data_IF_781554417673
#
_entry.id   IF_781554417673
#
_cell.length_a   1.000
_cell.length_b   1.000
_cell.length_c   1.000
_cell.angle_alpha   90.00
_cell.angle_beta   90.00
_cell.angle_gamma   90.00
#
_symmetry.space_group_name_H-M   'P 1'
#
loop_
_entity.id
_entity.type
_entity.pdbx_description
1 polymer ?
#
# COMPACT_ATOMS: atom_id res chain seq x y z
N UNK A 1 29.00 23.31 -17.29
CA UNK A 1 28.20 23.27 -15.85
C UNK A 1 27.47 21.78 -15.35
N UNK A 2 27.95 20.57 -15.08
CA UNK A 2 26.81 19.77 -15.14
C UNK A 2 26.70 20.06 -14.07
N UNK A 3 25.17 19.69 -14.07
CA UNK A 3 23.95 19.17 -12.91
C UNK A 3 24.26 17.88 -11.81
N UNK A 4 24.89 17.59 -11.25
CA UNK A 4 24.84 16.44 -10.49
C UNK A 4 23.28 16.10 -10.10
N UNK A 5 22.93 14.93 -10.43
CA UNK A 5 22.02 14.07 -10.52
C UNK A 5 21.74 14.05 -8.87
N UNK A 6 20.83 14.64 -8.08
CA UNK A 6 20.43 13.99 -6.60
C UNK A 6 19.85 12.58 -6.47
N UNK A 7 21.42 11.92 -6.45
CA UNK A 7 20.96 10.35 -6.09
C UNK A 7 19.44 10.62 -4.68
N UNK A 8 18.38 9.64 -5.13
CA UNK A 8 17.85 9.79 -4.41
C UNK A 8 18.02 8.36 -2.98
N UNK A 9 18.09 9.70 -1.83
CA UNK A 9 18.20 8.31 -0.92
C UNK A 9 17.62 8.13 -0.40
N UNK A 10 17.41 6.70 -0.65
CA UNK A 10 16.01 5.41 0.01
C UNK A 10 16.69 6.08 1.61
N UNK A 11 15.93 5.98 2.28
CA UNK A 11 15.71 6.75 3.90
C UNK A 11 15.51 5.06 4.02
N UNK A 12 16.18 4.17 4.94
CA UNK A 12 16.00 3.13 5.55
C UNK A 12 15.51 3.65 6.82
N UNK A 13 14.55 3.47 7.49
CA UNK A 13 14.44 3.80 8.59
C UNK A 13 14.83 2.33 9.81
N UNK A 14 16.02 2.16 10.05
CA UNK A 14 16.51 1.12 10.22
C UNK A 14 16.67 1.62 12.10
N UNK A 15 16.93 2.69 12.54
CA UNK A 15 16.65 2.84 14.07
C UNK A 15 15.80 2.43 15.16
N UNK A 16 14.25 2.21 14.47
CA UNK A 16 13.09 1.33 15.36
C UNK A 16 12.99 0.36 14.75
N UNK A 17 13.18 0.15 13.89
CA UNK A 17 12.64 -1.64 13.36
C UNK A 17 13.61 -2.84 14.39
N UNK A 18 14.55 -2.40 14.85
CA UNK A 18 15.62 -3.64 15.22
C UNK A 18 14.99 -3.90 16.89
N UNK A 19 14.26 -2.78 17.85
CA UNK A 19 13.52 -3.47 18.80
C UNK A 19 12.13 -4.03 18.77
N UNK A 20 11.80 -3.80 17.65
CA UNK A 20 10.25 -4.48 17.28
C UNK A 20 10.25 -5.29 16.70
N UNK A 21 11.23 -5.33 15.21
CA UNK A 21 11.04 -7.23 14.31
C UNK A 21 11.73 -7.96 14.76
N UNK A 22 12.08 -8.19 15.85
CA UNK A 22 12.93 -9.64 16.47
C UNK A 22 11.53 -10.79 16.76
N UNK A 23 10.22 -10.66 16.72
CA UNK A 23 9.34 -11.20 16.90
C UNK A 23 8.22 -11.03 15.90
N UNK A 24 8.22 -10.63 15.04
CA UNK A 24 7.37 -10.16 13.77
C UNK A 24 7.64 -11.63 12.32
N UNK A 25 6.21 -12.57 12.76
CA UNK A 25 6.22 -13.23 11.91
C UNK A 25 4.94 -13.08 11.01
N UNK A 26 5.24 -12.52 9.69
CA UNK A 26 4.32 -11.91 8.51
C UNK A 26 3.42 -10.79 8.47
N UNK A 27 3.69 -10.26 7.87
CA UNK A 27 2.97 -8.89 7.17
C UNK A 27 2.01 -7.53 7.72
N UNK A 28 3.04 -6.52 7.83
CA UNK A 28 2.16 -5.64 8.33
C UNK A 28 1.67 -4.97 7.03
N UNK A 29 -0.04 -4.08 7.43
CA UNK A 29 -0.39 -3.47 6.49
C UNK A 29 -0.11 -2.16 6.70
N UNK A 30 -0.63 -1.67 5.33
CA UNK A 30 0.10 0.02 4.87
C UNK A 30 -1.83 0.79 4.94
N UNK A 31 -1.25 2.00 5.36
CA UNK A 31 -2.07 3.05 4.53
C UNK A 31 -1.65 4.03 4.86
N UNK A 32 -0.62 5.07 3.75
CA UNK A 32 0.03 6.45 3.57
C UNK A 32 -0.88 7.37 3.63
N UNK A 33 -0.91 8.32 4.66
CA UNK A 33 -1.70 9.45 3.88
C UNK A 33 -0.59 10.60 4.25
N UNK A 34 -0.94 11.38 2.99
CA UNK A 34 -0.89 12.89 3.30
C UNK A 34 -2.20 13.86 3.10
N UNK A 35 -1.82 14.40 4.19
CA UNK A 35 -2.94 15.43 4.70
C UNK A 35 -2.36 17.16 4.58
N UNK A 36 -2.85 17.58 3.59
CA UNK A 36 -2.14 19.56 3.68
C UNK A 36 -3.59 20.02 3.45
N UNK A 37 -4.11 20.84 4.66
CA UNK A 37 -4.90 21.58 5.06
C UNK A 37 -4.74 22.46 6.62
N UNK A 38 -5.00 23.54 6.56
CA UNK A 38 -4.69 24.21 7.44
C UNK A 38 -5.93 23.84 8.60
N UNK A 39 -6.00 23.99 9.82
CA UNK A 39 -7.28 23.45 10.65
C UNK A 39 -7.21 25.01 11.94
N UNK A 40 -8.65 25.45 11.89
CA UNK A 40 -8.91 26.62 12.48
C UNK A 40 -9.04 25.74 14.25
N UNK A 41 -8.55 26.69 14.76
CA UNK A 41 -8.91 25.85 16.60
C UNK A 41 -9.63 25.37 17.21
N UNK A 42 -9.85 24.52 17.46
CA UNK A 42 -10.39 24.07 18.89
C UNK A 42 -9.60 22.60 19.15
N UNK A 43 -9.56 23.08 20.71
CA UNK A 43 -9.15 21.59 21.70
C UNK A 43 -9.24 20.29 21.46
N UNK A 44 -8.45 19.84 20.57
CA UNK A 44 -7.83 18.25 20.48
C UNK A 44 -6.30 18.23 20.84
N UNK A 45 -5.75 17.20 20.54
CA UNK A 45 -4.09 17.09 20.87
C UNK A 45 -3.92 17.43 19.54
N UNK A 46 -3.40 19.04 19.44
CA UNK A 46 -3.19 19.49 18.33
C UNK A 46 -2.59 18.71 17.36
N UNK A 47 -3.00 18.04 16.00
CA UNK A 47 -2.35 18.30 15.33
C UNK A 47 -1.89 19.76 14.44
N UNK A 48 -0.45 20.40 14.64
CA UNK A 48 -0.71 20.90 14.00
C UNK A 48 -1.03 20.99 12.37
N UNK A 49 -1.27 22.45 12.08
CA UNK A 49 -1.52 22.72 10.38
C UNK A 49 0.01 22.62 10.03
N UNK A 50 -0.47 21.32 8.70
CA UNK A 50 0.73 21.86 7.67
C UNK A 50 1.72 20.44 8.26
N UNK A 51 1.67 19.66 8.95
CA UNK A 51 2.30 18.69 9.37
C UNK A 51 2.45 17.51 8.46
N UNK A 52 3.22 16.34 7.64
CA UNK A 52 3.02 15.69 7.13
C UNK A 52 2.96 14.37 7.86
N UNK A 53 2.60 12.80 8.06
CA UNK A 53 2.71 11.91 9.32
C UNK A 53 2.76 10.80 8.17
N UNK A 54 3.33 9.97 8.17
CA UNK A 54 3.18 8.20 8.25
C UNK A 54 2.16 7.98 9.03
N UNK A 55 0.90 6.96 8.01
CA UNK A 55 0.35 5.76 8.98
C UNK A 55 0.90 4.66 8.04
N UNK A 56 1.45 3.81 9.70
CA UNK A 56 1.16 2.33 9.31
C UNK A 56 -0.04 1.83 9.92
N UNK A 57 -0.81 0.54 9.30
CA UNK A 57 -1.76 0.62 9.91
C UNK A 57 -2.37 -1.12 9.78
N UNK A 58 -2.62 -1.79 10.86
CA UNK A 58 -2.80 -3.12 10.64
C UNK A 58 -1.58 -4.26 10.80
N UNK A 59 -1.62 -4.93 10.30
CA UNK A 59 -0.29 -6.03 9.54
C UNK A 59 -0.68 -7.53 10.83
N UNK A 60 0.21 -8.17 10.84
CA UNK A 60 0.14 -9.11 12.02
C UNK A 60 1.72 -9.10 13.14
N UNK A 61 0.96 -9.58 14.16
CA UNK A 61 2.32 -9.90 15.01
C UNK A 61 1.75 -11.49 15.83
N UNK A 62 1.76 -12.48 15.47
CA UNK A 62 1.30 -13.87 16.17
C UNK A 62 -0.86 -14.12 15.66
N UNK A 63 -1.23 -12.96 15.79
CA UNK A 63 -2.30 -12.66 15.08
C UNK A 63 -2.68 -11.26 14.12
N UNK A 64 -3.62 -11.08 14.08
CA UNK A 64 -3.96 -9.92 12.79
C UNK A 64 -4.28 -9.01 13.76
N UNK A 65 -3.64 -7.33 13.45
CA UNK A 65 -3.91 -6.06 14.05
C UNK A 65 -4.79 -5.28 13.88
N UNK A 66 -5.42 -4.09 14.82
CA UNK A 66 -6.19 -3.16 14.39
C UNK A 66 -5.31 -2.01 14.85
N UNK A 67 -3.81 -2.06 15.04
CA UNK A 67 -3.44 -1.27 15.87
C UNK A 67 -2.91 0.10 14.29
N UNK A 68 -2.91 1.44 14.45
CA UNK A 68 -2.00 2.44 13.69
C UNK A 68 -0.65 2.86 14.57
N UNK A 69 0.10 2.41 14.31
CA UNK A 69 1.28 3.35 14.36
C UNK A 69 1.33 4.77 13.55
N UNK A 70 2.00 5.99 14.34
CA UNK A 70 2.06 6.89 13.13
C UNK A 70 4.02 7.39 13.37
N UNK A 71 4.03 8.25 12.16
CA UNK A 71 5.18 8.68 12.01
C UNK A 71 5.36 9.98 11.93
N UNK A 72 6.28 10.91 12.57
CA UNK A 72 6.53 12.00 12.33
C UNK A 72 7.64 12.47 12.10
N UNK A 73 7.98 12.70 10.98
CA UNK A 73 9.11 12.76 9.74
C UNK A 73 10.66 14.24 10.32
N UNK A 74 9.34 14.87 10.97
CA UNK A 74 9.76 16.20 11.37
C UNK A 74 10.78 15.87 12.91
N UNK A 75 9.78 15.16 13.56
CA UNK A 75 10.89 14.85 14.62
C UNK A 75 11.42 13.30 14.81
N UNK A 76 11.39 12.66 13.56
CA UNK A 76 11.74 11.40 13.58
C UNK A 76 11.76 10.68 14.24
N UNK A 77 10.53 10.60 15.02
CA UNK A 77 10.03 9.30 15.57
C UNK A 77 8.47 9.14 15.53
N UNK A 78 8.59 7.64 16.09
CA UNK A 78 6.84 7.20 15.88
C UNK A 78 5.86 7.05 17.62
N UNK A 79 4.80 7.08 17.18
CA UNK A 79 3.65 7.73 18.15
C UNK A 79 3.20 6.23 17.87
N UNK A 80 2.87 5.77 19.28
CA UNK A 80 1.93 4.38 19.06
C UNK A 80 0.75 4.67 19.95
N UNK A 81 -0.24 4.06 19.62
CA UNK A 81 -1.34 4.86 20.15
C UNK A 81 -1.95 6.89 20.13
N UNK A 82 -1.35 7.03 19.47
CA UNK A 82 -1.76 8.78 19.11
C UNK A 82 -3.19 8.52 18.31
N UNK A 83 -3.35 8.10 17.55
CA UNK A 83 -4.20 7.41 16.83
C UNK A 83 -5.48 6.46 17.30
N UNK A 84 -6.88 6.64 17.03
CA UNK A 84 -7.82 4.93 17.58
C UNK A 84 -7.20 4.02 16.59
N UNK A 85 -7.56 2.92 17.45
CA UNK A 85 -8.22 1.45 16.51
C UNK A 85 -8.37 1.58 15.09
N UNK A 86 -8.36 1.04 14.46
CA UNK A 86 -9.43 0.18 13.60
C UNK A 86 -10.48 -0.71 14.05
N UNK A 87 -11.33 -0.50 13.90
CA UNK A 87 -12.50 -1.44 14.39
C UNK A 87 -12.73 -2.81 14.19
N UNK A 88 -11.79 -3.19 13.08
CA UNK A 88 -11.19 -4.88 12.94
C UNK A 88 -10.08 -4.65 12.85
N UNK A 89 -9.57 -5.61 13.09
CA UNK A 89 -8.00 -6.33 12.92
C UNK A 89 -8.20 -6.75 11.34
N UNK A 90 -7.00 -6.23 10.78
CA UNK A 90 -6.68 -6.44 9.00
C UNK A 90 -4.82 -6.61 9.08
N UNK A 91 -4.45 -8.04 9.08
CA UNK A 91 -3.81 -8.44 8.18
C UNK A 91 -4.27 -8.41 6.49
N UNK A 92 -2.71 -7.54 5.95
CA UNK A 92 -2.23 -7.52 4.28
C UNK A 92 -3.56 -6.76 3.76
N UNK A 93 -4.40 -6.10 4.64
CA UNK A 93 -5.73 -5.04 3.94
C UNK A 93 -5.12 -4.24 2.73
N UNK A 94 -6.01 -3.73 1.79
CA UNK A 94 -5.86 -2.62 0.45
C UNK A 94 -5.59 -1.36 1.61
N UNK A 95 -5.24 -0.12 1.04
CA UNK A 95 -4.81 1.04 1.68
C UNK A 95 -4.78 2.20 0.66
N UNK A 96 -5.30 3.12 0.36
CA UNK A 96 -5.19 4.27 -0.11
C UNK A 96 -5.74 5.64 0.56
N UNK A 97 -5.15 6.69 -0.14
CA UNK A 97 -5.51 8.07 0.43
C UNK A 97 -5.97 9.04 -0.65
N UNK A 98 -7.15 9.49 0.29
CA UNK A 98 -8.09 10.30 -0.96
C UNK A 98 -9.09 11.12 0.13
N UNK A 99 -8.70 12.36 -0.78
CA UNK A 99 -9.63 13.46 0.15
C UNK A 99 -9.57 14.25 1.32
N UNK A 100 -8.13 13.44 1.87
CA UNK A 100 -7.55 13.50 2.94
C UNK A 100 -8.23 12.50 3.96
N UNK A 101 -9.11 11.78 3.39
CA UNK A 101 -9.38 10.58 4.14
C UNK A 101 -8.48 8.78 3.64
N UNK A 102 -7.97 8.04 4.98
CA UNK A 102 -7.22 7.18 4.35
C UNK A 102 -8.45 6.05 4.62
N UNK A 103 -8.24 5.37 3.71
CA UNK A 103 -9.30 4.12 3.35
C UNK A 103 -8.65 2.87 3.46
N UNK A 104 -9.26 1.89 4.02
CA UNK A 104 -8.84 0.51 4.44
C UNK A 104 -10.14 -0.64 4.09
N UNK A 105 -9.25 -1.46 3.62
CA UNK A 105 -10.39 -2.59 2.87
C UNK A 105 -9.86 -3.94 2.64
N UNK A 106 -10.44 -4.80 3.24
CA UNK A 106 -10.25 -6.34 3.15
C UNK A 106 -9.38 -6.42 4.39
N UNK A 107 -8.38 -7.58 3.21
CA UNK A 107 -7.53 -8.05 4.66
C UNK A 107 -8.11 -9.58 5.14
N UNK A 108 -7.50 -9.62 6.02
CA UNK A 108 -7.63 -11.06 7.09
C UNK A 108 -8.12 -10.53 8.67
N UNK A 109 -8.93 -11.14 9.61
CA UNK A 109 -9.44 -10.84 10.48
C UNK A 109 -8.19 -12.02 11.65
N UNK A 110 -7.20 -12.75 10.51
CA UNK A 110 -6.68 -14.04 11.18
C UNK A 110 -7.54 -15.33 11.09
N UNK A 111 -8.92 -15.33 10.73
CA UNK A 111 -9.83 -16.46 10.94
C UNK A 111 -9.80 -16.40 9.09
N UNK A 112 -10.55 -15.42 8.57
CA UNK A 112 -11.42 -14.84 7.28
C UNK A 112 -10.70 -14.32 6.66
N UNK A 113 -11.07 -14.35 5.25
CA UNK A 113 -11.22 -12.60 4.41
C UNK A 113 -11.91 -11.81 4.99
N UNK A 114 -12.06 -10.16 4.66
CA UNK A 114 -13.24 -9.59 4.76
C UNK A 114 -13.34 -8.98 3.37
N UNK A 115 -14.39 -8.45 3.99
CA UNK A 115 -15.45 -7.81 2.98
C UNK A 115 -15.57 -6.27 3.21
N UNK A 116 -15.23 -5.98 4.63
CA UNK A 116 -16.11 -4.61 5.10
C UNK A 116 -14.60 -3.96 4.69
N UNK A 117 -14.71 -2.44 4.87
CA UNK A 117 -13.84 -1.22 4.73
C UNK A 117 -13.99 -0.20 5.50
N UNK A 118 -13.01 0.77 6.13
CA UNK A 118 -13.35 1.62 7.11
C UNK A 118 -12.51 2.69 6.51
N UNK A 119 -13.07 4.30 6.93
CA UNK A 119 -11.96 4.98 6.75
C UNK A 119 -11.45 5.89 8.01
N UNK A 120 -10.06 6.44 7.89
CA UNK A 120 -9.65 7.55 8.99
C UNK A 120 -10.11 8.73 8.50
N UNK A 121 -10.49 9.72 9.47
CA UNK A 121 -10.57 11.13 9.41
C UNK A 121 -9.43 11.70 9.87
N UNK A 122 -8.51 12.13 9.69
CA UNK A 122 -7.03 12.59 10.40
C UNK A 122 -7.41 13.77 11.41
N UNK A 123 -8.41 14.79 11.00
CA UNK A 123 -8.88 15.66 11.41
C UNK A 123 -9.43 15.55 12.64
N UNK A 124 -10.77 14.76 12.20
CA UNK A 124 -11.33 14.27 13.46
C UNK A 124 -11.15 13.41 14.73
N UNK A 125 -9.72 12.49 13.85
CA UNK A 125 -9.46 11.35 14.82
C UNK A 125 -10.07 10.25 14.41
N UNK A 126 -10.94 9.78 13.96
CA UNK A 126 -12.15 9.15 13.93
C UNK A 126 -12.39 8.11 12.74
N UNK A 127 -12.65 6.70 13.46
CA UNK A 127 -12.77 5.78 12.27
C UNK A 127 -14.19 5.27 11.98
N UNK A 128 -14.73 5.40 10.45
CA UNK A 128 -15.66 5.41 9.88
C UNK A 128 -16.15 3.66 9.43
N UNK A 129 -17.10 3.05 9.64
CA UNK A 129 -17.66 1.84 8.80
C UNK A 129 -17.83 2.58 7.24
N UNK A 130 -16.95 2.24 6.28
CA UNK A 130 -17.83 1.96 4.97
C UNK A 130 -19.25 0.93 4.87
N UNK A 131 -19.90 0.97 3.61
CA UNK A 131 -20.42 -0.51 2.66
C UNK A 131 -19.31 -1.42 2.79
N UNK A 132 -19.57 -2.58 2.60
CA UNK A 132 -18.87 -4.10 2.71
C UNK A 132 -18.60 -3.95 1.00
N UNK A 133 -17.24 -4.45 0.54
CA UNK A 133 -17.01 -4.86 -0.34
C UNK A 133 -18.17 -6.03 -1.23
N UNK A 134 -17.99 -5.95 -2.60
CA UNK A 134 -18.85 -7.00 -2.94
C UNK A 134 -18.13 -8.53 -2.53
N UNK A 135 -16.74 -8.60 -2.71
CA UNK A 135 -16.54 -9.78 -2.61
C UNK A 135 -15.34 -9.70 -1.19
N UNK A 136 -15.04 -10.75 -0.23
CA UNK A 136 -14.20 -10.78 0.87
C UNK A 136 -12.70 -10.84 0.30
N UNK A 137 -11.89 -9.80 0.61
CA UNK A 137 -10.64 -10.27 -0.23
C UNK A 137 -8.97 -10.18 1.26
N UNK A 138 -8.57 -11.29 1.32
CA UNK A 138 -7.31 -10.82 1.81
C UNK A 138 -6.39 -10.52 0.94
N UNK A 139 -4.99 -10.03 1.13
CA UNK A 139 -3.94 -9.49 0.83
C UNK A 139 -4.72 -8.69 -0.38
N UNK A 140 -5.67 -7.88 -1.06
CA UNK A 140 -5.67 -7.41 -1.77
C UNK A 140 -4.83 -6.29 -2.22
N UNK A 141 -4.57 -5.52 -3.46
CA UNK A 141 -3.45 -4.41 -4.03
C UNK A 141 -4.36 -3.19 -3.65
N UNK A 142 -4.27 -2.21 -3.01
CA UNK A 142 -5.45 -0.55 -3.34
C UNK A 142 -4.69 0.65 -4.14
N UNK A 143 -5.56 1.32 -5.00
CA UNK A 143 -4.89 2.60 -5.08
C UNK A 143 -6.38 3.51 -5.39
N UNK A 144 -5.91 4.86 -5.33
CA UNK A 144 -7.04 5.56 -5.82
C UNK A 144 -6.77 6.15 -7.17
N UNK A 145 -7.77 6.07 -8.08
CA UNK A 145 -7.57 6.85 -9.97
C UNK A 145 -9.06 7.23 -9.67
N UNK A 146 -8.64 8.53 -10.76
CA UNK A 146 -10.28 9.12 -10.80
C UNK A 146 -11.03 9.41 -9.24
N UNK A 147 -10.18 9.75 -8.57
CA UNK A 147 -10.94 9.85 -7.62
C UNK A 147 -11.88 8.97 -6.58
N UNK A 148 -11.50 7.79 -7.23
CA UNK A 148 -12.26 6.19 -6.86
C UNK A 148 -11.48 5.67 -6.09
N UNK A 149 -11.58 4.76 -4.85
CA UNK A 149 -10.97 3.58 -4.44
C UNK A 149 -10.52 2.71 -5.14
N UNK A 150 -10.13 1.80 -5.62
CA UNK A 150 -9.76 0.35 -6.55
C UNK A 150 -8.87 -0.05 -5.42
N UNK A 151 -9.88 -1.62 -5.56
CA UNK A 151 -9.28 -2.92 -4.73
C UNK A 151 -8.98 -3.83 -5.59
N UNK A 152 -7.81 -4.28 -6.05
CA UNK A 152 -7.59 -4.98 -7.17
C UNK A 152 -7.01 -6.60 -6.47
N UNK A 153 -7.90 -7.79 -7.04
CA UNK A 153 -7.29 -8.78 -6.68
C UNK A 153 -7.44 -9.64 -5.23
N UNK A 154 -6.24 -10.14 -4.57
CA UNK A 154 -6.48 -10.94 -3.17
C UNK A 154 -7.16 -12.19 -3.39
N UNK A 155 -7.19 -12.33 -2.24
CA UNK A 155 -7.87 -14.52 -2.16
C UNK A 155 -9.01 -14.01 -1.15
N UNK A 156 -9.94 -15.10 -2.19
CA UNK A 156 -11.06 -14.87 -1.34
C UNK A 156 -11.41 -16.29 -0.15
N UNK A 157 -13.04 -15.62 0.85
CA UNK A 157 -12.84 -16.81 1.58
C UNK A 157 -12.58 -17.89 1.59
N UNK A 158 -12.49 -18.81 0.43
CA UNK A 158 -12.32 -20.32 -0.17
C UNK A 158 -10.87 -20.29 -0.49
N UNK A 159 -10.17 -19.11 -0.55
CA UNK A 159 -8.46 -19.27 -0.66
C UNK A 159 -8.13 -19.53 -2.04
N UNK A 160 -9.34 -19.05 -3.04
CA UNK A 160 -9.06 -18.78 -4.63
C UNK A 160 -8.65 -17.60 -4.38
N UNK A 161 -7.42 -17.41 -5.52
CA UNK A 161 -6.95 -15.92 -5.86
C UNK A 161 -8.05 -15.35 -7.03
N UNK A 162 -7.86 -13.77 -7.20
CA UNK A 162 -8.76 -13.26 -7.81
C UNK A 162 -7.71 -12.43 -8.51
N UNK A 163 -8.66 -12.35 -9.90
CA UNK A 163 -8.37 -11.45 -10.44
C UNK A 163 -9.68 -10.32 -10.45
N UNK A 164 -10.75 -10.37 -10.01
CA UNK A 164 -11.89 -9.06 -9.71
C UNK A 164 -11.07 -7.83 -8.91
N UNK A 165 -11.95 -6.89 -9.69
CA UNK A 165 -11.50 -5.89 -9.26
C UNK A 165 -12.80 -5.06 -8.84
N UNK A 166 -12.76 -4.10 -7.86
CA UNK A 166 -14.15 -3.18 -7.28
C UNK A 166 -13.45 -1.81 -7.07
N UNK A 167 -14.09 -1.39 -7.01
CA UNK A 167 -14.42 0.38 -7.10
C UNK A 167 -14.78 1.35 -5.80
N UNK A 168 -14.49 1.67 -4.64
CA UNK A 168 -15.43 2.46 -4.07
C UNK A 168 -15.83 4.08 -4.48
N UNK A 169 -17.00 4.04 -4.89
CA UNK A 169 -17.06 5.97 -4.83
C UNK A 169 -17.57 6.56 -3.84
N UNK A 170 -16.73 7.26 -3.28
CA UNK A 170 -16.83 7.81 -1.86
C UNK A 170 -17.32 9.06 -2.09
N UNK A 171 -18.55 9.87 -3.21
CA UNK A 171 -20.00 10.72 -3.63
C UNK A 171 -20.90 9.53 -3.51
N UNK A 172 -21.05 8.37 -4.04
CA UNK A 172 -22.24 7.55 -3.96
C UNK A 172 -22.48 6.98 -2.55
N UNK A 173 -20.94 6.66 -1.92
CA UNK A 173 -21.33 5.66 -0.80
C UNK A 173 -21.53 4.09 -1.25
N UNK A 174 -21.17 3.99 -2.58
CA UNK A 174 -21.07 2.12 -2.73
C UNK A 174 -19.69 2.36 -3.57
N UNK A 175 -20.35 0.40 -3.62
CA UNK A 175 -19.04 -0.42 -4.28
C UNK A 175 -19.44 -1.01 -5.85
N UNK A 176 -18.54 -1.16 -6.52
CA UNK A 176 -19.28 -1.57 -8.12
C UNK A 176 -18.21 -1.98 -8.86
N UNK A 177 -18.01 -2.67 -9.45
CA UNK A 177 -17.54 -4.06 -10.43
C UNK A 177 -16.60 -3.15 -11.08
N UNK A 178 -15.24 -3.35 -11.27
CA UNK A 178 -14.64 -2.87 -11.84
C UNK A 178 -13.95 -4.00 -13.31
N UNK A 179 -13.69 -3.38 -14.33
CA UNK A 179 -12.81 -4.38 -15.40
C UNK A 179 -12.08 -5.44 -14.55
N UNK A 180 -12.20 -6.85 -14.44
CA UNK A 180 -11.05 -7.81 -14.01
C UNK A 180 -9.42 -7.99 -14.91
N UNK A 181 -8.79 -8.00 -13.87
CA UNK A 181 -7.27 -7.72 -14.14
C UNK A 181 -6.44 -8.96 -15.11
N UNK A 182 -6.19 -8.83 -16.25
CA UNK A 182 -5.47 -10.48 -16.42
C UNK A 182 -4.91 -11.56 -15.88
N UNK A 183 -4.00 -11.44 -14.80
CA UNK A 183 -3.26 -12.22 -14.05
C UNK A 183 -4.68 -12.33 -12.68
N UNK A 184 -4.67 -13.73 -12.04
CA UNK A 184 -4.80 -13.64 -10.47
C UNK A 184 -4.20 -13.52 -9.63
N UNK A 185 -4.22 -12.58 -8.75
CA UNK A 185 -2.78 -11.91 -7.89
C UNK A 185 -3.57 -11.73 -6.26
N UNK A 186 -2.48 -12.47 -5.45
CA UNK A 186 -2.62 -12.12 -4.06
C UNK A 186 -1.22 -11.49 -3.82
N UNK A 187 -1.12 -10.31 -2.42
CA UNK A 187 -0.20 -9.75 -2.08
C UNK A 187 1.10 -9.31 -3.57
N UNK A 188 0.19 -8.74 -4.35
CA UNK A 188 0.50 -7.39 -5.51
C UNK A 188 0.71 -6.17 -5.29
N UNK A 189 1.29 -5.43 -5.67
CA UNK A 189 1.40 -4.00 -5.27
C UNK A 189 0.86 -2.98 -6.68
N UNK A 190 -0.47 -2.18 -6.11
CA UNK A 190 -1.22 -1.16 -7.15
C UNK A 190 -0.07 0.44 -6.61
N UNK A 191 0.14 1.32 -7.82
CA UNK A 191 0.07 2.59 -8.17
C UNK A 191 -0.58 3.18 -8.94
N UNK A 192 -1.39 4.25 -8.73
CA UNK A 192 -1.35 5.05 -10.42
C UNK A 192 -0.56 5.96 -10.31
N UNK A 193 -0.48 6.10 -11.80
CA UNK A 193 0.82 7.55 -12.31
C UNK A 193 0.31 8.09 -13.48
N UNK A 194 -0.06 8.94 -13.80
CA UNK A 194 -0.06 9.29 -15.04
C UNK A 194 -1.54 9.24 -15.77
N UNK A 195 -2.61 8.94 -14.82
CA UNK A 195 -4.00 8.14 -14.68
C UNK A 195 -4.18 7.61 -15.57
N UNK A 196 -3.38 6.28 -14.79
CA UNK A 196 -3.63 5.18 -15.05
C UNK A 196 -3.24 4.92 -13.87
N UNK A 197 -3.79 3.25 -13.73
CA UNK A 197 -3.84 2.07 -12.37
C UNK A 197 -2.66 0.60 -12.91
N UNK A 198 -2.07 1.02 -12.00
CA UNK A 198 -0.65 -0.29 -12.29
C UNK A 198 -0.97 -1.03 -11.16
N UNK A 199 -0.65 -2.66 -11.70
CA UNK A 199 -0.47 -3.79 -11.06
C UNK A 199 0.74 -4.64 -11.12
N UNK A 200 1.53 -5.13 -10.11
CA UNK A 200 2.49 -5.44 -10.10
C UNK A 200 3.25 -6.46 -9.26
N UNK A 201 3.27 -7.85 -10.16
CA UNK A 201 3.45 -9.09 -8.89
C UNK A 201 2.47 -9.44 -7.99
N UNK A 202 2.76 -10.32 -7.47
CA UNK A 202 2.05 -10.69 -6.46
C UNK A 202 2.15 -12.66 -6.35
N UNK A 203 0.95 -12.96 -6.37
CA UNK A 203 0.70 -14.65 -6.74
C UNK A 203 -0.20 -15.16 -7.27
N UNK A 204 -0.36 -16.39 -8.03
CA UNK A 204 -1.30 -16.51 -8.69
C UNK A 204 -1.94 -17.87 -8.09
N UNK A 205 -1.46 -18.33 -7.13
CA UNK A 205 -1.25 -19.64 -6.46
C UNK A 205 -0.58 -20.92 -6.63
N UNK A 206 -0.14 -20.70 -7.94
CA UNK A 206 0.97 -21.39 -8.57
C UNK A 206 2.23 -20.99 -8.04
N UNK A 207 2.45 -19.85 -8.74
CA UNK A 207 4.04 -19.33 -8.80
C UNK A 207 3.80 -18.08 -8.42
N UNK A 208 5.04 -17.03 -7.76
CA UNK A 208 4.80 -16.07 -7.77
C UNK A 208 4.93 -14.84 -9.03
N UNK A 209 4.51 -13.71 -8.92
CA UNK A 209 4.64 -13.25 -10.52
C UNK A 209 5.46 -12.31 -10.68
N UNK A 210 6.25 -12.21 -11.78
CA UNK A 210 7.02 -10.96 -12.07
C UNK A 210 5.61 -10.21 -13.15
N UNK A 211 4.64 -10.22 -13.59
CA UNK A 211 4.30 -10.21 -14.62
C UNK A 211 3.38 -8.45 -13.76
N UNK A 212 3.50 -7.23 -14.64
CA UNK A 212 2.70 -6.17 -14.49
C UNK A 212 1.24 -5.53 -15.17
N UNK A 213 1.12 -5.49 -15.05
CA UNK A 213 -0.44 -4.75 -15.99
C UNK A 213 -0.74 -3.54 -15.46
N UNK A 214 -1.33 -3.04 -16.64
CA UNK A 214 -1.49 -1.56 -16.49
C UNK A 214 -3.40 -1.41 -16.95
N UNK A 215 -3.89 -0.79 -15.62
CA UNK A 215 -5.33 0.03 -16.65
C UNK A 215 -6.03 1.54 -16.91
N UNK A 216 -6.11 1.45 -18.08
CA UNK A 216 -6.37 2.84 -18.47
C UNK A 216 -7.76 3.03 -18.57
N UNK A 217 -8.34 3.93 -17.77
CA UNK A 217 -10.19 4.19 -17.67
C UNK A 217 -10.33 4.69 -18.88
N UNK A 218 -10.00 5.32 -19.76
CA UNK A 218 -10.07 5.63 -21.10
C UNK A 218 -10.56 4.29 -22.37
N UNK A 219 -9.76 3.63 -22.62
CA UNK A 219 -10.05 2.38 -22.80
C UNK A 219 -10.77 1.45 -22.18
N UNK A 220 -10.85 1.19 -20.92
CA UNK A 220 -11.93 0.47 -20.13
C UNK A 220 -11.09 -0.86 -20.01
N UNK A 221 -9.72 -1.74 -20.35
CA UNK A 221 -9.13 -2.58 -20.26
C UNK A 221 -7.90 -2.84 -19.36
N UNK A 222 -7.71 -3.85 -19.45
CA UNK A 222 -6.45 -4.30 -18.39
C UNK A 222 -5.24 -4.64 -19.94
N UNK A 223 -4.00 -4.10 -19.72
CA UNK A 223 -3.25 -4.18 -20.69
C UNK A 223 -1.76 -4.79 -20.03
N UNK A 224 -1.13 -5.87 -20.50
CA UNK A 224 0.22 -5.86 -19.83
C UNK A 224 1.35 -4.97 -20.42
N UNK A 225 2.11 -4.56 -19.32
CA UNK A 225 2.93 -3.89 -19.60
C UNK A 225 5.05 -5.22 -19.08
N UNK A 226 5.58 -4.22 -19.49
CA UNK A 226 6.73 -5.15 -19.18
C UNK A 226 7.38 -5.77 -17.93
N UNK A 227 7.81 -6.59 -17.63
CA UNK A 227 7.72 -7.91 -16.50
C UNK A 227 8.89 -7.19 -15.36
N UNK A 228 9.06 -7.52 -14.25
CA UNK A 228 9.48 -6.89 -13.11
C UNK A 228 11.23 -7.77 -13.51
N UNK A 229 12.26 -7.53 -13.17
CA UNK A 229 13.71 -8.44 -13.04
C UNK A 229 13.90 -9.46 -12.18
N UNK A 230 12.60 -9.52 -11.51
CA UNK A 230 12.33 -10.76 -9.92
C UNK A 230 10.92 -10.64 -9.98
N UNK A 231 10.13 -12.07 -9.59
CA UNK A 231 9.37 -12.38 -8.87
C UNK A 231 9.24 -11.76 -8.24
N UNK A 232 8.15 -10.83 -7.68
CA UNK A 232 7.59 -10.17 -6.25
C UNK A 232 6.04 -10.62 -5.85
N UNK A 233 5.95 -11.52 -4.59
CA UNK A 233 5.20 -11.74 -4.00
C UNK A 233 4.75 -10.18 -2.32
N UNK A 234 4.32 -9.49 -1.81
CA UNK A 234 4.18 -9.52 -0.84
C UNK A 234 5.57 -8.19 -0.54
N UNK A 235 5.73 -7.83 -2.09
CA UNK A 235 6.40 -6.37 -2.32
C UNK A 235 5.81 -4.96 -2.06
N UNK A 236 6.67 -3.88 -2.06
CA UNK A 236 6.05 -2.87 -1.34
C UNK A 236 6.30 -1.68 -2.51
N UNK A 237 5.40 -0.94 -2.75
CA UNK A 237 5.68 -0.05 -4.18
C UNK A 237 5.10 1.63 -3.65
N UNK A 238 5.65 2.56 -4.24
CA UNK A 238 5.59 4.01 -3.99
C UNK A 238 5.84 4.77 -5.77
N UNK A 239 5.15 5.85 -5.80
CA UNK A 239 5.66 6.80 -6.99
C UNK A 239 6.35 7.48 -6.51
N UNK A 240 7.71 7.81 -7.03
CA UNK A 240 8.91 8.48 -7.01
C UNK A 240 8.95 9.27 -8.66
N UNK A 241 8.83 10.32 -8.57
CA UNK A 241 9.61 11.20 -9.64
C UNK A 241 9.28 10.50 -11.65
N UNK A 242 7.85 10.13 -11.12
CA UNK A 242 6.76 9.98 -12.50
C UNK A 242 7.57 8.66 -12.67
N UNK A 243 7.73 7.95 -11.77
CA UNK A 243 7.96 6.42 -12.04
C UNK A 243 7.50 5.72 -10.64
N UNK A 244 7.36 4.34 -11.09
CA UNK A 244 6.88 3.41 -9.63
C UNK A 244 7.85 2.63 -9.36
N UNK A 245 8.21 2.55 -8.12
CA UNK A 245 9.29 1.94 -7.41
C UNK A 245 8.55 0.92 -6.45
N UNK A 246 9.20 -0.20 -6.75
CA UNK A 246 8.90 -1.30 -6.50
C UNK A 246 10.31 -1.86 -5.53
N UNK A 247 9.66 -2.29 -4.25
CA UNK A 247 10.56 -2.92 -3.40
C UNK A 247 10.49 -4.28 -2.29
N UNK A 248 11.12 -5.30 -2.53
CA UNK A 248 11.20 -6.37 -1.53
C UNK A 248 10.05 -7.41 -2.11
N UNK A 249 9.83 -8.22 -1.51
CA UNK A 249 8.57 -9.03 -1.34
C UNK A 249 9.57 -10.53 -1.31
N UNK A 250 8.93 -11.06 -1.58
CA UNK A 250 9.45 -13.04 -1.77
C UNK A 250 8.96 -13.44 -3.65
N UNK A 251 10.37 -14.05 -3.69
CA UNK A 251 10.66 -14.43 -5.15
C UNK A 251 10.25 -16.19 -5.13
N UNK A 252 9.91 -16.59 -4.09
CA UNK A 252 9.57 -18.16 -4.14
C UNK A 252 10.96 -18.96 -3.16
N UNK A 253 12.18 -18.29 -3.79
CA UNK A 253 13.12 -18.69 -2.72
C UNK A 253 13.38 -18.27 -1.68
N UNK A 254 13.30 -17.03 -1.84
CA UNK A 254 13.80 -16.03 -0.80
C UNK A 254 13.05 -14.84 -0.62
N UNK A 255 13.12 -13.95 0.59
CA UNK A 255 13.03 -12.56 0.77
C UNK A 255 14.04 -11.88 -0.18
N UNK A 256 13.39 -10.57 -0.47
CA UNK A 256 14.48 -9.32 -1.26
C UNK A 256 14.55 -8.24 -0.68
N UNK A 257 16.04 -7.75 -0.92
CA UNK A 257 16.34 -6.34 -1.02
C UNK A 257 16.57 -5.52 -1.78
N UNK A 258 16.39 -6.22 -2.60
CA UNK A 258 16.54 -5.16 -3.88
C UNK A 258 15.16 -4.30 -4.85
N UNK A 259 15.11 -3.40 -5.02
CA UNK A 259 14.27 -2.54 -5.88
C UNK A 259 13.87 -2.80 -7.20
N UNK A 260 13.24 -2.59 -8.10
CA UNK A 260 13.22 -1.79 -9.07
C UNK A 260 12.13 -1.20 -9.20
N UNK A 261 12.54 -0.04 -10.73
CA UNK A 261 11.44 1.27 -10.67
C UNK A 261 10.82 0.85 -12.01
N UNK A 262 10.16 1.32 -12.50
CA UNK A 262 9.38 1.20 -14.12
C UNK A 262 9.04 2.64 -14.36
N UNK A 263 9.77 3.08 -15.85
CA UNK A 263 9.49 4.10 -16.09
C UNK A 263 8.34 3.93 -17.75
N UNK A 264 7.18 4.34 -17.15
CA UNK A 264 6.05 4.35 -18.24
C UNK A 264 6.38 4.78 -19.58
N UNK A 265 7.33 5.86 -19.97
CA UNK A 265 7.54 6.73 -20.94
C UNK A 265 8.39 5.80 -21.86
N UNK A 266 9.23 5.26 -21.11
CA UNK A 266 10.76 4.63 -21.61
C UNK A 266 10.24 3.19 -21.49
N UNK A 267 8.93 2.53 -21.25
CA UNK A 267 8.34 1.13 -21.14
C UNK A 267 9.34 0.10 -20.81
N UNK A 268 10.08 0.37 -19.57
CA UNK A 268 10.84 -0.23 -19.10
C UNK A 268 11.61 -0.47 -17.82
N UNK A 269 11.57 -1.18 -16.94
CA UNK A 269 12.18 -1.51 -15.30
C UNK A 269 13.81 -1.08 -15.63
N UNK A 270 14.17 -0.83 -14.35
CA UNK A 270 15.91 -0.59 -14.25
C UNK A 270 16.15 -0.88 -12.31
N UNK A 271 16.83 -1.34 -12.06
CA UNK A 271 17.34 -1.44 -10.52
C UNK A 271 17.35 -0.29 -10.20
N UNK A 272 16.93 -0.68 -8.40
CA UNK A 272 17.40 0.84 -7.89
C UNK A 272 18.36 0.39 -6.69
N UNK A 273 18.28 1.51 -5.65
CA UNK A 273 19.84 0.96 -4.85
C UNK A 273 19.05 -0.17 -3.90
N UNK A 274 19.53 -1.16 -3.40
CA UNK A 274 19.20 -2.17 -2.26
C UNK A 274 18.86 -2.05 -1.10
N UNK A 275 17.77 -2.55 -0.42
CA UNK A 275 17.84 -1.80 0.89
C UNK A 275 18.70 -2.66 1.84
N UNK A 276 18.55 -2.05 3.26
CA UNK A 276 19.57 -2.69 4.07
C UNK A 276 19.43 -4.15 4.55
N UNK A 277 18.27 -4.20 4.59
CA UNK A 277 17.25 -5.84 4.75
C UNK A 277 16.50 -6.09 3.83
N UNK A 278 16.38 -7.50 3.97
CA UNK A 278 15.49 -8.11 3.18
C UNK A 278 14.20 -7.95 3.75
N UNK A 279 12.63 -7.83 2.76
CA UNK A 279 11.58 -7.24 3.40
C UNK A 279 10.38 -8.04 2.40
N UNK A 280 9.76 -8.70 3.27
CA UNK A 280 8.38 -9.49 2.47
C UNK A 280 7.49 -8.64 3.86
N UNK A 281 5.83 -8.34 2.83
CA UNK A 281 4.71 -7.63 3.69
C UNK A 281 5.19 -5.97 3.74
N UNK A 282 5.95 -5.31 3.33
CA UNK A 282 6.57 -4.65 3.50
C UNK A 282 5.29 -3.64 2.85
N UNK A 283 5.60 -2.24 3.25
CA UNK A 283 5.14 -1.14 2.74
C UNK A 283 5.94 0.07 2.59
N UNK A 284 5.43 0.60 1.25
CA UNK A 284 6.27 2.02 0.66
C UNK A 284 5.42 3.53 0.62
N UNK A 285 5.71 4.62 0.61
CA UNK A 285 5.70 5.64 0.27
C UNK A 285 6.70 7.03 0.19
N UNK A 286 5.65 7.90 -0.82
CA UNK A 286 6.55 8.72 -1.56
C UNK A 286 5.93 10.04 -0.43
N UNK A 287 7.12 11.06 0.47
CA UNK A 287 6.36 11.96 0.80
C UNK A 287 7.82 13.01 1.01
N UNK A 288 7.56 14.27 0.86
CA UNK A 288 8.15 15.02 0.69
C UNK A 288 10.09 15.14 -0.43
N UNK A 289 9.70 13.96 -1.86
CA UNK A 289 10.41 13.95 -2.55
C UNK A 289 11.40 12.97 -1.69
N UNK A 290 11.53 11.76 -0.41
CA UNK A 290 11.69 10.94 0.19
C UNK A 290 10.82 9.69 -0.28
N UNK A 291 11.50 8.53 -0.02
CA UNK A 291 10.57 7.09 -0.32
C UNK A 291 10.77 6.68 1.19
N UNK A 292 10.18 5.88 1.77
CA UNK A 292 9.88 5.31 3.18
C UNK A 292 9.41 4.13 2.63
N UNK A 293 9.76 2.75 3.32
CA UNK A 293 9.95 1.66 3.25
C UNK A 293 9.70 0.93 4.87
N UNK A 294 8.51 0.82 5.56
CA UNK A 294 8.47 0.05 6.51
C UNK A 294 7.89 -1.37 6.86
N UNK A 295 8.55 -1.48 7.68
CA UNK A 295 7.76 -2.82 7.89
C UNK A 295 8.49 -4.32 7.23
N UNK A 296 8.04 -5.10 6.73
CA UNK A 296 8.21 -6.31 6.48
C UNK A 296 9.13 -7.40 7.12
N UNK A 297 9.23 -8.56 7.25
CA UNK A 297 10.41 -9.31 7.76
C UNK A 297 11.41 -9.70 7.12
#
# INVERSE_FOLDING_TARGET
MTRAGAAAGVFSMEVLSVKVAVHLRWAEALALSWASRPISDAASPATRSGEKRLYVIGGSRRRSLSSVDVYDPVRESWSMHEVPNMKERRDGPAAAVHAGYVYVCGGSDGEQALKSAERFDPERGTWECLPDMLEARDGPAGAVLMGKVYVCGGCSHGGARLSSVERFCPKAGSWECAPSMLDLRFGAVACTLKGCLYVCGGGNGQERLESAECFCPEAGVWESIPRLTSRRDGAAAAVYDSTICVFGGHNGTGELKCGEQFQPDAGRWSSLPAMSFCRDGAAATCMDGHLYVCGGI
#
